data_IF_054883091847
#
_entry.id   IF_054883091847
#
_cell.length_a   1.000
_cell.length_b   1.000
_cell.length_c   1.000
_cell.angle_alpha   90.00
_cell.angle_beta   90.00
_cell.angle_gamma   90.00
#
_symmetry.space_group_name_H-M   'P 1'
#
loop_
_entity.id
_entity.type
_entity.pdbx_description
1 polymer ?
#
# COMPACT_ATOMS: atom_id res chain seq x y z
N UNK A 1 13.41 30.23 1.06
CA UNK A 1 12.23 30.56 0.48
C UNK A 1 11.28 29.62 -0.19
N UNK A 2 10.36 29.24 0.65
CA UNK A 2 9.69 27.70 0.59
C UNK A 2 8.47 27.84 -0.66
N UNK A 3 8.64 27.08 -2.14
CA UNK A 3 7.79 26.83 -3.06
C UNK A 3 6.37 26.15 -2.55
N UNK A 4 5.55 26.56 -1.74
CA UNK A 4 4.53 26.27 -1.10
C UNK A 4 3.30 25.97 -2.90
N UNK A 5 3.30 24.72 -3.04
CA UNK A 5 2.50 24.46 -3.78
C UNK A 5 1.22 24.60 -4.29
N UNK A 6 0.88 25.25 -4.42
CA UNK A 6 -1.42 26.10 -3.98
C UNK A 6 -1.89 25.18 -5.17
N UNK A 7 -2.41 24.00 -5.07
CA UNK A 7 -3.27 23.41 -5.83
C UNK A 7 -4.48 24.28 -6.23
N UNK A 8 -5.14 24.77 -7.31
CA UNK A 8 -6.03 25.81 -7.20
C UNK A 8 -6.92 25.11 -8.31
N UNK A 9 -8.22 24.69 -6.98
CA UNK A 9 -9.87 24.13 -7.74
C UNK A 9 -9.87 24.16 -9.45
N UNK A 10 -10.41 22.52 -9.62
CA UNK A 10 -10.92 22.46 -10.70
C UNK A 10 -12.18 21.76 -10.41
N UNK A 11 -13.10 22.01 -11.67
CA UNK A 11 -14.50 22.29 -11.71
C UNK A 11 -14.96 20.78 -11.28
N UNK A 12 -16.14 20.43 -10.71
CA UNK A 12 -16.68 19.15 -10.64
C UNK A 12 -16.89 18.46 -11.33
N UNK A 13 -16.32 17.46 -11.68
CA UNK A 13 -16.33 16.11 -12.30
C UNK A 13 -17.26 15.19 -11.69
N UNK A 14 -18.18 14.34 -12.19
CA UNK A 14 -19.14 13.79 -11.77
C UNK A 14 -19.19 12.30 -11.45
N UNK A 15 -18.40 11.96 -10.29
CA UNK A 15 -17.53 10.53 -9.87
C UNK A 15 -18.62 9.48 -10.68
N UNK A 16 -18.45 9.08 -11.92
CA UNK A 16 -18.48 7.43 -12.48
C UNK A 16 -17.56 7.18 -12.21
N UNK A 17 -16.56 5.74 -11.92
CA UNK A 17 -16.51 4.36 -11.50
C UNK A 17 -15.16 4.09 -10.92
N UNK A 18 -15.98 3.11 -10.29
CA UNK A 18 -14.81 2.33 -9.54
C UNK A 18 -13.93 1.11 -10.21
N UNK A 19 -12.93 2.07 -11.28
CA UNK A 19 -12.53 0.96 -11.67
C UNK A 19 -10.45 0.97 -11.60
N UNK A 20 -10.22 -0.13 -11.59
CA UNK A 20 -8.70 -0.17 -11.65
C UNK A 20 -7.95 0.04 -12.55
N UNK A 21 -7.30 1.07 -12.30
CA UNK A 21 -5.96 2.19 -13.51
C UNK A 21 -5.01 0.37 -13.37
N UNK A 22 -5.27 0.76 -14.64
CA UNK A 22 -3.76 -0.25 -15.23
C UNK A 22 -2.54 0.85 -15.96
N UNK A 23 -1.09 0.42 -15.61
CA UNK A 23 -0.44 1.44 -16.53
C UNK A 23 0.69 0.46 -17.09
N UNK A 24 0.82 0.05 -18.60
CA UNK A 24 1.08 -1.23 -18.73
C UNK A 24 2.71 -0.97 -18.86
N UNK A 25 3.65 -1.86 -18.81
CA UNK A 25 4.74 -1.87 -19.07
C UNK A 25 5.74 -1.02 -20.41
N UNK A 26 5.88 -0.40 -20.32
CA UNK A 26 6.38 0.37 -21.78
C UNK A 26 7.83 -0.83 -22.56
N UNK A 27 8.58 -1.71 -21.52
CA UNK A 27 9.39 -2.83 -21.81
C UNK A 27 8.57 -4.54 -22.00
N UNK A 28 9.06 -5.34 -21.77
CA UNK A 28 9.03 -6.81 -21.51
C UNK A 28 8.49 -6.80 -20.18
N UNK A 29 6.91 -6.82 -19.71
CA UNK A 29 6.50 -6.84 -18.42
C UNK A 29 7.21 -8.39 -18.13
N UNK A 30 7.87 -8.12 -16.95
CA UNK A 30 8.24 -8.77 -15.96
C UNK A 30 8.28 -9.00 -14.62
N UNK A 31 7.47 -7.94 -14.31
CA UNK A 31 7.28 -7.43 -12.84
C UNK A 31 6.20 -6.62 -12.85
N UNK A 32 5.12 -7.00 -11.63
CA UNK A 32 3.74 -5.86 -11.46
C UNK A 32 4.39 -5.48 -10.12
N UNK A 33 3.26 -4.34 -10.23
CA UNK A 33 3.28 -3.30 -8.82
C UNK A 33 1.71 -3.22 -8.57
N UNK A 34 1.24 -3.59 -7.55
CA UNK A 34 0.15 -3.42 -7.08
C UNK A 34 0.13 -2.47 -6.08
N UNK A 35 -0.45 -1.82 -6.17
CA UNK A 35 -0.54 -0.33 -5.56
C UNK A 35 -1.87 0.32 -5.06
N UNK A 36 -1.82 0.31 -3.58
CA UNK A 36 -3.29 -0.16 -2.74
C UNK A 36 -3.03 1.34 -2.40
N UNK A 37 -4.16 2.57 -2.58
CA UNK A 37 -4.37 3.76 -2.11
C UNK A 37 -4.73 3.85 -0.64
N UNK A 38 -5.03 4.49 0.48
CA UNK A 38 -5.20 4.81 1.77
C UNK A 38 -6.84 4.99 2.03
N UNK A 39 -7.06 4.88 3.08
CA UNK A 39 -8.63 5.65 3.33
C UNK A 39 -9.45 6.67 2.67
N UNK A 40 -10.23 6.88 1.70
CA UNK A 40 -10.74 7.58 1.17
C UNK A 40 -10.21 8.37 0.20
N UNK A 41 -9.27 7.93 -0.59
CA UNK A 41 -8.33 8.38 -1.78
C UNK A 41 -8.91 7.24 -2.97
N UNK A 42 -8.51 8.18 -4.30
CA UNK A 42 -8.55 7.59 -5.48
C UNK A 42 -7.43 7.31 -6.29
N UNK A 43 -7.55 6.49 -7.26
CA UNK A 43 -6.88 5.80 -8.19
C UNK A 43 -6.50 7.11 -8.85
N UNK A 44 -6.48 7.79 -9.48
CA UNK A 44 -6.23 9.59 -9.91
C UNK A 44 -5.12 9.66 -9.80
N UNK A 45 -5.37 10.51 -8.30
CA UNK A 45 -4.32 11.47 -7.48
C UNK A 45 -2.75 9.78 -7.27
N UNK A 46 -2.88 8.64 -7.68
CA UNK A 46 -1.84 8.03 -7.15
C UNK A 46 -1.22 7.53 -9.02
N UNK A 47 -2.12 7.65 -9.61
CA UNK A 47 -2.00 7.47 -11.08
C UNK A 47 -0.68 8.51 -11.38
N UNK A 48 -1.00 9.71 -10.79
CA UNK A 48 0.21 10.67 -11.37
C UNK A 48 0.94 10.76 -11.08
N UNK A 49 1.47 10.41 -9.89
CA UNK A 49 2.54 10.07 -8.96
C UNK A 49 3.42 9.36 -9.71
N UNK A 50 2.69 7.81 -9.70
CA UNK A 50 3.32 7.03 -10.13
C UNK A 50 4.47 7.16 -11.26
N UNK A 51 3.05 7.87 -12.19
CA UNK A 51 3.73 8.02 -14.08
C UNK A 51 5.16 8.85 -13.93
N UNK A 52 5.19 10.10 -12.76
CA UNK A 52 5.89 11.49 -13.05
C UNK A 52 7.37 10.45 -11.92
N UNK A 53 6.74 9.93 -11.12
CA UNK A 53 7.80 9.04 -9.94
C UNK A 53 8.41 8.09 -9.97
N UNK A 54 8.23 6.92 -10.55
CA UNK A 54 8.58 6.05 -10.45
C UNK A 54 8.65 5.04 -12.04
N UNK A 55 7.52 5.19 -12.79
CA UNK A 55 7.45 4.25 -14.57
C UNK A 55 8.83 4.80 -15.03
N UNK A 56 9.08 6.39 -15.35
CA UNK A 56 9.95 6.64 -16.07
C UNK A 56 11.36 5.60 -15.98
N UNK A 57 11.65 5.34 -14.66
CA UNK A 57 13.06 4.47 -14.13
C UNK A 57 12.60 2.83 -13.86
N UNK A 58 11.27 2.34 -14.45
CA UNK A 58 11.10 1.13 -14.12
C UNK A 58 10.07 0.15 -15.63
N UNK A 59 10.65 0.27 -16.50
CA UNK A 59 9.94 0.25 -17.82
C UNK A 59 9.62 -0.82 -17.84
N UNK A 60 9.76 -1.95 -17.19
CA UNK A 60 9.25 -3.42 -17.54
C UNK A 60 8.40 -3.67 -16.24
N UNK A 61 7.98 -2.88 -15.26
CA UNK A 61 7.29 -2.74 -14.35
C UNK A 61 5.71 -2.41 -14.79
N UNK A 62 4.58 -3.61 -14.73
CA UNK A 62 2.93 -3.22 -15.03
C UNK A 62 2.76 -2.49 -13.19
N UNK A 63 1.90 -1.57 -13.18
CA UNK A 63 1.26 -0.74 -12.35
C UNK A 63 -0.10 -1.47 -12.50
N UNK A 64 -0.80 -1.37 -11.23
CA UNK A 64 -2.42 -1.92 -11.18
C UNK A 64 -2.82 -1.22 -10.03
N UNK A 65 -3.56 -0.72 -10.01
CA UNK A 65 -4.00 0.35 -9.00
C UNK A 65 -5.10 0.49 -8.76
N UNK A 66 -5.48 -0.88 -7.87
CA UNK A 66 -7.41 -0.76 -7.59
C UNK A 66 -8.02 0.24 -7.02
N UNK A 67 -9.31 0.38 -7.20
CA UNK A 67 -10.32 1.49 -6.88
C UNK A 67 -10.74 1.12 -5.50
N UNK A 68 -10.82 1.23 -4.15
CA UNK A 68 -11.71 0.53 -2.96
C UNK A 68 -13.48 1.05 -3.65
N UNK A 69 -14.51 0.11 -2.90
CA UNK A 69 -15.32 0.39 -3.05
C UNK A 69 -15.95 1.63 -2.22
N UNK A 70 -16.89 2.11 -1.56
CA UNK A 70 -17.29 3.11 -1.27
C UNK A 70 -18.59 2.00 -0.08
N UNK A 71 -17.41 2.93 1.04
CA UNK A 71 -18.11 1.83 2.27
C UNK A 71 -18.69 2.80 3.56
N UNK A 72 -19.53 2.80 4.48
CA UNK A 72 -19.70 3.62 5.53
C UNK A 72 -18.20 3.61 6.19
N UNK A 73 -17.81 4.69 6.57
CA UNK A 73 -16.22 4.55 7.53
C UNK A 73 -16.96 5.48 9.06
N UNK A 74 -16.40 4.37 10.00
CA UNK A 74 -17.10 4.56 11.31
C UNK A 74 -16.20 6.00 12.05
N UNK A 75 -15.36 5.94 11.82
CA UNK A 75 -14.17 6.98 12.48
C UNK A 75 -14.56 8.42 11.75
N UNK A 76 -15.10 8.59 10.49
CA UNK A 76 -15.05 10.20 10.12
C UNK A 76 -16.71 10.23 10.07
N UNK A 77 -17.69 9.28 10.37
CA UNK A 77 -19.03 9.46 9.75
C UNK A 77 -19.30 9.58 8.65
N UNK A 78 -18.65 9.03 7.67
CA UNK A 78 -19.05 9.44 6.31
C UNK A 78 -18.85 8.23 5.61
N UNK A 79 -19.99 8.24 4.22
CA UNK A 79 -19.55 7.16 3.14
C UNK A 79 -17.90 7.85 2.02
N UNK A 80 -16.94 6.60 1.87
CA UNK A 80 -16.27 7.15 0.81
C UNK A 80 -14.95 6.06 0.56
N UNK A 81 -13.86 5.66 -0.66
CA UNK A 81 -13.89 4.72 -0.91
C UNK A 81 -12.82 4.13 0.44
N UNK A 82 -13.13 2.71 0.48
CA UNK A 82 -12.37 2.25 1.78
C UNK A 82 -12.11 0.69 1.81
N UNK A 83 -11.08 -0.10 1.53
CA UNK A 83 -11.02 -0.85 1.63
C UNK A 83 -11.80 -1.93 2.85
N UNK A 84 -11.75 -1.18 4.18
CA UNK A 84 -12.70 -1.85 5.26
C UNK A 84 -12.90 -0.74 6.44
N UNK A 85 -14.07 -0.99 6.89
CA UNK A 85 -14.09 0.03 7.96
C UNK A 85 -13.60 0.08 9.17
N UNK A 86 -13.10 1.71 9.76
CA UNK A 86 -12.26 1.32 11.39
C UNK A 86 -13.13 3.21 11.55
N UNK A 87 -13.12 2.24 13.25
CA UNK A 87 -14.21 3.28 14.17
C UNK A 87 -12.69 4.14 14.54
N UNK A 88 -11.60 4.19 14.38
CA UNK A 88 -10.42 4.69 15.35
C UNK A 88 -9.01 4.88 13.83
N UNK A 89 -8.04 6.03 13.78
CA UNK A 89 -7.06 5.48 13.14
C UNK A 89 -5.40 5.71 14.23
N UNK A 90 -4.83 4.99 14.17
CA UNK A 90 -4.82 3.87 13.62
C UNK A 90 -5.98 2.88 14.60
N UNK A 91 -6.52 1.82 14.15
CA UNK A 91 -7.55 1.35 14.80
C UNK A 91 -7.20 0.40 16.19
N UNK A 92 -7.59 0.67 16.90
CA UNK A 92 -7.89 -0.09 18.31
C UNK A 92 -7.44 -1.72 18.71
N UNK A 93 -7.22 -2.70 19.06
CA UNK A 93 -6.85 -3.39 19.38
C UNK A 93 -7.85 -4.63 19.27
N UNK A 94 -8.78 -4.05 19.20
CA UNK A 94 -10.14 -5.51 18.92
C UNK A 94 -10.87 -4.92 17.70
N UNK A 95 -10.31 -3.89 17.02
CA UNK A 95 -10.88 -3.12 15.92
C UNK A 95 -10.62 -4.11 14.48
N UNK A 96 -11.16 -5.11 14.20
CA UNK A 96 -10.86 -6.10 13.30
C UNK A 96 -12.22 -6.97 12.93
N UNK A 97 -12.47 -5.96 11.76
CA UNK A 97 -14.31 -6.80 11.22
C UNK A 97 -13.33 -7.47 9.93
N UNK A 98 -13.45 -9.03 10.66
CA UNK A 98 -12.70 -10.46 9.57
C UNK A 98 -13.56 -10.30 8.42
N UNK A 99 -14.85 -10.24 8.30
CA UNK A 99 -15.22 -10.23 6.99
C UNK A 99 -15.26 -9.27 5.95
N UNK A 100 -15.07 -8.15 6.39
CA UNK A 100 -14.84 -7.10 5.67
C UNK A 100 -13.11 -6.78 5.22
N UNK A 101 -12.45 -7.17 6.11
CA UNK A 101 -10.83 -7.49 5.89
C UNK A 101 -10.90 -8.98 4.76
N UNK A 102 -11.07 -10.24 5.20
CA UNK A 102 -11.07 -10.69 3.85
C UNK A 102 -11.57 -10.22 3.12
N UNK A 103 -13.00 -9.88 2.82
CA UNK A 103 -13.37 -9.39 1.85
C UNK A 103 -12.51 -8.75 0.62
N UNK A 104 -11.51 -7.54 1.43
CA UNK A 104 -10.37 -6.92 0.71
C UNK A 104 -9.30 -7.39 0.36
N UNK A 105 -8.81 -8.66 1.10
CA UNK A 105 -7.56 -9.59 0.92
C UNK A 105 -8.13 -10.29 -0.47
N UNK A 106 -9.19 -10.98 -0.78
CA UNK A 106 -10.05 -11.54 -1.56
C UNK A 106 -9.75 -10.35 -3.01
N UNK A 107 -10.29 -9.38 -2.94
CA UNK A 107 -10.18 -8.29 -4.04
C UNK A 107 -8.06 -8.07 -4.30
N UNK A 108 -7.30 -8.24 -4.00
CA UNK A 108 -6.03 -7.74 -4.03
C UNK A 108 -5.53 -9.30 -4.31
N UNK A 109 -5.79 -10.57 -3.77
CA UNK A 109 -5.58 -11.69 -4.36
C UNK A 109 -5.86 -12.25 -6.04
N UNK A 110 -7.10 -12.02 -5.73
CA UNK A 110 -7.67 -11.66 -7.07
C UNK A 110 -6.99 -11.26 -8.03
N UNK A 111 -6.32 -9.99 -7.67
CA UNK A 111 -5.54 -9.62 -8.73
C UNK A 111 -4.25 -10.18 -8.53
N UNK A 112 -3.51 -10.55 -7.83
CA UNK A 112 -2.31 -11.66 -8.06
C UNK A 112 -2.59 -12.42 -8.65
N UNK A 113 -3.69 -13.29 -8.58
CA UNK A 113 -3.82 -13.97 -9.22
C UNK A 113 -3.83 -14.18 -10.92
N UNK A 114 -4.67 -13.04 -11.47
CA UNK A 114 -5.12 -12.49 -12.58
C UNK A 114 -3.67 -11.76 -13.29
N UNK A 115 -2.12 -11.56 -12.49
CA UNK A 115 -1.29 -11.68 -13.14
C UNK A 115 -0.31 -12.38 -12.94
N UNK A 116 -0.12 -14.00 -12.49
CA UNK A 116 -0.32 -15.18 -12.41
C UNK A 116 -0.56 -16.19 -13.74
N UNK A 117 -1.48 -15.90 -13.56
CA UNK A 117 -2.34 -16.20 -15.26
C UNK A 117 -2.00 -15.77 -16.69
N UNK A 118 -1.19 -14.64 -15.90
CA UNK A 118 -0.63 -13.89 -17.73
C UNK A 118 0.93 -14.30 -17.68
N UNK A 119 1.63 -15.32 -16.64
CA UNK A 119 2.56 -15.33 -16.04
C UNK A 119 3.33 -14.84 -15.83
N UNK A 120 3.41 -14.00 -14.62
CA UNK A 120 3.79 -13.29 -14.20
C UNK A 120 4.10 -14.26 -12.81
N UNK A 121 5.55 -14.69 -12.46
CA UNK A 121 5.80 -15.29 -11.16
C UNK A 121 5.43 -14.39 -9.95
N UNK A 122 5.10 -14.86 -9.10
CA UNK A 122 4.52 -13.72 -7.63
C UNK A 122 5.48 -13.86 -7.24
N UNK A 123 7.13 -14.30 -7.30
CA UNK A 123 7.77 -13.37 -6.95
C UNK A 123 8.38 -12.35 -7.28
N UNK A 124 7.79 -11.58 -8.49
CA UNK A 124 8.02 -10.37 -9.70
C UNK A 124 6.72 -9.47 -9.03
N UNK A 125 5.69 -10.01 -8.54
CA UNK A 125 4.82 -9.33 -8.01
C UNK A 125 4.56 -8.73 -6.37
N UNK A 126 5.09 -7.50 -6.55
CA UNK A 126 5.41 -6.04 -5.19
C UNK A 126 4.14 -5.61 -5.32
N UNK A 127 4.06 -5.83 -3.60
CA UNK A 127 2.28 -4.63 -3.31
C UNK A 127 3.22 -3.59 -2.25
N UNK A 128 2.79 -2.70 -2.87
CA UNK A 128 2.63 -0.91 -1.98
C UNK A 128 1.26 -0.67 -2.00
N UNK A 129 1.15 -0.28 -0.42
CA UNK A 129 0.27 0.23 -0.02
C UNK A 129 0.89 1.86 1.16
N UNK A 130 -0.14 2.42 0.85
CA UNK A 130 -0.57 4.15 1.31
C UNK A 130 -1.27 3.63 2.97
N UNK A 131 -1.03 3.91 4.02
CA UNK A 131 -2.08 4.12 4.95
C UNK A 131 -2.61 2.65 4.96
N UNK A 132 -4.31 2.96 5.31
CA UNK A 132 -4.82 1.97 5.10
C UNK A 132 -4.69 0.80 3.75
N UNK A 133 -4.23 1.00 3.00
CA UNK A 133 -3.83 0.55 1.85
C UNK A 133 -2.42 -0.34 1.78
N UNK A 134 -1.76 -0.02 2.81
CA UNK A 134 -0.40 -0.45 3.34
C UNK A 134 -0.86 -1.54 4.44
N UNK A 135 -1.63 -1.19 5.22
CA UNK A 135 -2.37 -2.27 6.26
C UNK A 135 -2.89 -3.49 5.60
N UNK A 136 -3.62 -3.26 4.68
CA UNK A 136 -4.44 -3.93 3.60
C UNK A 136 -3.18 -5.02 2.75
N UNK A 137 -2.03 -4.22 2.40
CA UNK A 137 -1.15 -5.06 1.35
C UNK A 137 -0.44 -5.83 2.28
N UNK A 138 0.42 -5.38 3.45
CA UNK A 138 0.88 -6.78 4.62
C UNK A 138 -0.04 -7.08 5.19
N UNK A 139 -1.36 -7.17 5.58
CA UNK A 139 -2.38 -8.92 5.68
C UNK A 139 -2.49 -9.18 4.89
N UNK A 140 -2.59 -9.21 3.33
CA UNK A 140 -2.60 -10.10 1.99
C UNK A 140 -1.25 -10.83 2.41
N UNK A 141 0.09 -10.13 2.74
CA UNK A 141 1.08 -10.52 2.19
C UNK A 141 1.41 -11.87 3.20
N UNK A 142 1.44 -11.38 4.13
CA UNK A 142 1.29 -12.30 5.51
C UNK A 142 0.34 -13.67 5.21
N UNK A 143 -1.06 -13.76 4.45
CA UNK A 143 -1.71 -14.48 4.63
C UNK A 143 -1.86 -15.19 3.02
N UNK A 144 -1.32 -14.91 2.26
CA UNK A 144 -1.19 -15.44 0.78
C UNK A 144 -0.14 -16.64 0.80
N UNK A 145 -0.62 -17.53 0.03
CA UNK A 145 0.21 -18.68 0.15
C UNK A 145 0.84 -18.94 -1.08
N UNK A 146 1.25 -17.38 -2.00
CA UNK A 146 1.89 -17.02 -3.12
C UNK A 146 3.42 -16.18 -2.38
N UNK A 147 4.81 -16.84 -2.91
CA UNK A 147 5.76 -15.93 -2.50
C UNK A 147 5.63 -14.68 -3.14
N UNK A 148 5.47 -13.47 -2.67
CA UNK A 148 5.36 -12.48 -3.14
C UNK A 148 6.84 -11.70 -3.30
N UNK A 149 7.25 -10.57 -4.41
CA UNK A 149 8.39 -10.07 -4.22
C UNK A 149 9.25 -9.27 -3.23
N UNK A 150 7.47 -8.76 -2.41
CA UNK A 150 7.78 -7.70 -1.69
C UNK A 150 6.63 -7.10 -1.19
N UNK A 151 6.79 -6.22 0.21
CA UNK A 151 5.44 -5.65 0.30
C UNK A 151 6.35 -3.57 1.06
N UNK A 152 5.99 -3.09 0.38
CA UNK A 152 6.50 -1.65 0.48
C UNK A 152 4.66 -0.92 1.43
N UNK A 153 5.34 -0.44 2.75
CA UNK A 153 4.12 0.01 3.69
C UNK A 153 4.88 1.69 3.60
N UNK A 154 3.70 2.74 3.06
CA UNK A 154 3.93 3.62 3.20
C UNK A 154 3.05 4.71 4.92
N UNK A 155 3.42 4.96 4.98
CA UNK A 155 2.88 6.11 6.08
C UNK A 155 1.78 4.78 6.57
N UNK A 156 1.68 3.46 7.09
CA UNK A 156 1.13 2.37 7.05
C UNK A 156 0.69 2.11 8.72
N UNK A 157 0.00 1.04 8.88
CA UNK A 157 -0.16 0.36 10.25
C UNK A 157 -0.76 -0.93 9.75
N UNK A 158 -1.31 -2.10 11.10
CA UNK A 158 -1.61 -3.14 11.06
C UNK A 158 -2.55 -3.25 12.09
N UNK A 159 -3.99 -3.44 11.98
CA UNK A 159 -4.59 -4.06 13.25
C UNK A 159 -4.00 -5.24 14.35
N UNK A 160 -3.95 -5.11 15.43
CA UNK A 160 -2.98 -6.02 16.16
C UNK A 160 -3.72 -7.34 15.86
N UNK A 161 -5.22 -7.96 15.84
CA UNK A 161 -5.17 -9.28 15.19
C UNK A 161 -4.72 -9.98 14.33
N UNK A 162 -4.46 -9.22 12.93
CA UNK A 162 -3.70 -9.38 12.39
C UNK A 162 -1.99 -10.30 11.78
N UNK A 163 -1.77 -9.79 13.42
CA UNK A 163 -0.43 -9.96 13.92
C UNK A 163 -0.48 -11.72 14.09
N UNK A 164 -1.75 -12.02 14.41
CA UNK A 164 -2.38 -13.43 15.32
C UNK A 164 -2.01 -14.77 14.47
N UNK A 165 -2.67 -14.65 13.38
CA UNK A 165 -2.19 -15.70 12.70
C UNK A 165 -1.68 -15.58 10.93
N UNK A 166 -0.59 -15.59 11.21
CA UNK A 166 0.35 -15.13 9.67
C UNK A 166 0.54 -16.65 9.65
N UNK A 167 1.01 -16.76 7.79
CA UNK A 167 1.01 -18.36 7.71
C UNK A 167 2.78 -18.51 8.31
N UNK A 168 3.03 -19.95 8.41
CA UNK A 168 4.12 -20.25 8.93
C UNK A 168 5.50 -20.14 8.04
N UNK A 169 6.53 -19.15 8.38
CA UNK A 169 7.64 -18.57 7.75
C UNK A 169 7.30 -18.15 7.02
N UNK A 170 6.75 -16.78 5.86
CA UNK A 170 6.69 -15.54 5.14
C UNK A 170 8.36 -15.37 5.17
N UNK A 171 8.49 -15.26 3.67
CA UNK A 171 9.33 -14.45 2.97
C UNK A 171 9.22 -14.24 2.01
N UNK A 172 9.55 -12.66 2.23
CA UNK A 172 9.44 -11.51 1.51
C UNK A 172 9.97 -10.49 1.95
N UNK A 173 10.75 -9.45 1.14
CA UNK A 173 11.29 -8.48 1.77
C UNK A 173 10.30 -7.36 2.28
N UNK A 174 10.43 -6.31 2.90
CA UNK A 174 9.73 -5.21 3.34
C UNK A 174 10.46 -4.03 3.26
N UNK A 175 9.93 -2.92 2.89
CA UNK A 175 9.91 -1.78 2.85
C UNK A 175 9.07 -1.00 4.13
N UNK A 176 9.25 -0.38 5.23
CA UNK A 176 8.68 0.44 5.68
C UNK A 176 8.81 2.01 5.54
N UNK A 177 8.15 2.91 5.41
CA UNK A 177 8.54 4.80 5.62
C UNK A 177 7.67 4.89 6.15
N UNK A 178 8.08 5.89 6.96
CA UNK A 178 7.04 6.84 7.77
C UNK A 178 7.60 8.05 8.16
N UNK A 179 6.53 8.80 8.38
CA UNK A 179 6.91 10.11 9.07
C UNK A 179 7.07 10.37 10.73
N UNK A 180 7.89 11.64 10.86
CA UNK A 180 7.94 11.22 12.50
C UNK A 180 7.34 12.45 12.89
N UNK A 181 6.29 13.32 11.86
CA UNK A 181 5.76 14.43 12.38
C UNK A 181 3.97 13.71 12.36
N UNK A 182 3.79 12.69 11.65
CA UNK A 182 2.63 11.94 11.55
C UNK A 182 2.03 11.78 12.99
N UNK A 183 0.61 12.86 12.63
CA UNK A 183 -0.39 12.88 14.02
C UNK A 183 -1.42 11.94 13.87
N UNK A 184 -1.73 10.88 12.96
CA UNK A 184 -2.62 10.39 12.96
C UNK A 184 -2.37 8.71 12.76
N UNK A 185 -0.99 8.58 12.38
CA UNK A 185 -0.17 7.13 12.90
C UNK A 185 1.01 7.87 13.51
N UNK A 186 0.79 7.68 14.98
CA UNK A 186 2.19 8.13 15.57
C UNK A 186 3.18 6.62 14.99
N UNK A 187 4.53 7.48 15.37
CA UNK A 187 5.63 6.77 14.73
C UNK A 187 5.73 5.18 15.54
N UNK A 188 5.08 5.36 16.96
CA UNK A 188 5.47 3.93 17.78
C UNK A 188 4.33 2.84 17.55
N UNK A 189 3.48 3.17 16.56
CA UNK A 189 2.74 2.35 15.96
C UNK A 189 3.76 1.17 14.85
N UNK A 190 4.27 2.07 14.27
CA UNK A 190 5.23 1.76 12.86
C UNK A 190 6.44 1.17 13.43
N UNK A 191 6.72 1.14 14.77
CA UNK A 191 8.03 0.73 15.63
C UNK A 191 7.64 -0.59 15.72
N UNK A 192 6.45 -0.65 16.77
CA UNK A 192 6.10 -2.20 17.22
C UNK A 192 5.15 -3.37 15.89
N UNK A 193 4.96 -2.46 14.16
CA UNK A 193 5.05 -3.06 13.64
C UNK A 193 6.21 -3.58 12.78
N UNK A 194 7.19 -3.09 12.84
CA UNK A 194 8.52 -3.72 12.41
C UNK A 194 9.14 -4.49 13.42
N UNK A 195 9.55 -3.91 14.56
CA UNK A 195 9.64 -4.91 15.66
C UNK A 195 9.10 -6.07 15.45
N UNK A 196 7.81 -6.38 15.01
CA UNK A 196 6.91 -7.44 14.73
C UNK A 196 7.60 -8.22 13.37
N UNK A 197 7.74 -7.68 12.44
CA UNK A 197 8.11 -7.75 10.81
C UNK A 197 9.70 -8.45 11.77
N UNK A 198 10.67 -8.20 11.90
CA UNK A 198 12.02 -8.65 11.95
C UNK A 198 11.87 -10.07 12.91
N UNK A 199 11.10 -10.20 13.80
CA UNK A 199 10.87 -11.19 14.58
C UNK A 199 9.75 -12.70 13.83
N UNK A 200 9.47 -12.22 13.19
CA UNK A 200 8.28 -12.74 12.16
C UNK A 200 8.52 -13.57 10.43
N UNK A 201 9.08 -12.38 10.20
CA UNK A 201 9.72 -12.49 8.91
C UNK A 201 11.20 -13.53 8.29
N UNK A 202 11.23 -14.10 7.51
CA UNK A 202 12.71 -14.61 7.02
C UNK A 202 12.86 -13.41 6.38
N UNK A 203 12.14 -13.09 5.74
CA UNK A 203 12.66 -11.89 4.57
C UNK A 203 13.18 -10.35 5.61
N UNK A 204 13.80 -9.90 4.83
CA UNK A 204 14.63 -8.27 4.83
C UNK A 204 13.38 -7.38 5.55
N UNK A 205 13.69 -6.76 6.47
CA UNK A 205 12.82 -5.30 7.17
C UNK A 205 13.62 -4.08 7.07
N UNK A 206 12.92 -3.33 6.01
CA UNK A 206 14.03 -1.86 5.79
C UNK A 206 13.12 -0.86 6.68
N UNK A 207 13.10 0.07 7.39
CA UNK A 207 12.40 0.58 8.10
C UNK A 207 13.22 2.13 8.05
N UNK A 208 12.35 3.12 7.08
CA UNK A 208 13.47 4.62 6.95
C UNK A 208 12.23 5.25 7.59
N UNK A 209 12.58 6.45 8.15
CA UNK A 209 12.22 7.53 8.93
C UNK A 209 12.23 9.26 8.72
N UNK A 210 11.31 9.76 8.00
CA UNK A 210 11.49 11.10 7.68
C UNK A 210 10.79 12.17 8.88
N UNK A 211 11.94 12.81 9.34
CA UNK A 211 12.03 14.12 10.18
C UNK A 211 11.06 14.96 9.42
N UNK A 212 10.02 15.41 10.41
CA UNK A 212 9.01 16.83 9.82
C UNK A 212 7.64 16.29 8.54
N UNK A 213 8.07 15.36 8.19
CA UNK A 213 6.58 14.67 7.53
C UNK A 213 5.84 14.23 8.70
N UNK A 214 4.26 14.74 8.11
CA UNK A 214 3.12 14.25 8.59
C UNK A 214 2.63 12.90 7.96
N UNK A 215 1.37 12.73 8.03
CA UNK A 215 0.77 11.83 7.12
C UNK A 215 0.27 11.64 6.10
N UNK A 216 1.65 11.85 5.36
CA UNK A 216 1.80 12.23 3.55
C UNK A 216 2.94 11.24 2.78
N UNK A 217 2.75 11.76 1.78
CA UNK A 217 4.52 11.08 0.96
C UNK A 217 5.25 12.63 0.59
N UNK A 218 6.37 12.50 0.44
CA UNK A 218 7.76 13.59 0.03
C UNK A 218 8.28 12.99 -1.30
N UNK A 219 9.08 13.42 -2.08
CA UNK A 219 9.90 13.42 -2.52
C UNK A 219 11.31 12.65 -2.39
N UNK A 220 11.69 12.60 -1.23
CA UNK A 220 12.59 11.74 -0.39
C UNK A 220 11.92 10.53 -0.37
N UNK A 221 10.93 10.15 0.01
CA UNK A 221 10.21 8.90 0.71
C UNK A 221 9.90 8.06 -1.10
N UNK A 222 9.58 9.07 -2.34
CA UNK A 222 9.02 7.80 -3.25
C UNK A 222 10.79 7.99 -4.09
N UNK A 223 11.54 8.32 -3.94
CA UNK A 223 13.03 8.02 -4.23
C UNK A 223 13.81 6.82 -3.44
N UNK A 224 13.50 6.93 -2.40
CA UNK A 224 13.39 5.32 -1.41
C UNK A 224 12.80 4.54 -1.44
N UNK A 225 11.53 4.32 -2.38
CA UNK A 225 10.31 3.31 -3.05
C UNK A 225 10.44 3.01 -4.15
N UNK A 226 11.42 4.21 -4.92
CA UNK A 226 12.08 3.86 -6.54
C UNK A 226 13.37 3.02 -6.56
N UNK A 227 14.31 3.27 -5.47
CA UNK A 227 15.52 2.56 -5.41
C UNK A 227 15.27 1.24 -4.49
N UNK A 228 14.20 1.13 -3.98
CA UNK A 228 13.56 -0.55 -2.95
C UNK A 228 12.91 -1.13 -4.63
N UNK A 229 12.21 -0.63 -5.31
CA UNK A 229 11.13 -1.00 -6.23
C UNK A 229 12.86 -1.77 -7.67
N UNK A 230 13.66 -0.84 -7.83
CA UNK A 230 14.68 -1.26 -8.95
C UNK A 230 14.93 -2.53 -8.60
N UNK A 231 15.83 -2.80 -7.03
CA UNK A 231 16.42 -3.85 -6.72
C UNK A 231 15.42 -5.52 -6.86
N UNK A 232 14.20 -5.37 -6.94
CA UNK A 232 13.55 -6.33 -6.59
C UNK A 232 13.06 -6.55 -8.23
N UNK A 233 12.81 -5.99 -9.20
CA UNK A 233 12.04 -5.61 -10.30
C UNK A 233 12.90 -5.97 -11.33
N UNK A 234 14.00 -5.31 -11.48
CA UNK A 234 14.88 -5.44 -12.82
C UNK A 234 16.18 -6.34 -11.76
#
# INVERSE_FOLDING_TARGET
>A
MGDDLIFTSMASVEPSQQETVVIPASKTHTATVIFVHGLGQNTATWRDMILEGLVPNLPNVEWVIPQASDKDVSYEHRRRPAWFNITALPPGPDEFDENAITESIGIIEDLILSQVHRGIDASKIVLVGFSQGAALSLMVALWTLHDLGGVASLAGWIPLKAKDQPIASPNFPVLWCHGLADELIPTEHAEDVVAYLNKNLKGPVQFEKYPGLGHTINAAMVATLLAWLTRLCM
#
